data_IF_687331193631
#
_entry.id   IF_687331193631
#
_cell.length_a   1.000
_cell.length_b   1.000
_cell.length_c   1.000
_cell.angle_alpha   90.00
_cell.angle_beta   90.00
_cell.angle_gamma   90.00
#
_symmetry.space_group_name_H-M   'P 1'
#
loop_
_entity.id
_entity.type
_entity.pdbx_description
1 polymer ?
#
# COMPACT_ATOMS: atom_id res chain seq x y z
N UNK A 1 0.38 -10.69 17.55
CA UNK A 1 -0.24 -10.14 16.49
C UNK A 1 0.77 -9.36 15.67
N UNK A 2 0.61 -8.91 16.42
CA UNK A 2 1.35 -7.16 15.74
C UNK A 2 3.24 -7.50 15.63
N UNK A 3 3.79 -8.71 16.04
CA UNK A 3 5.08 -9.10 15.60
C UNK A 3 5.48 -9.28 14.10
N UNK A 4 4.55 -9.87 13.58
CA UNK A 4 4.75 -11.02 12.47
C UNK A 4 3.31 -10.64 11.75
N UNK A 5 2.45 -10.15 11.33
CA UNK A 5 1.17 -9.80 10.90
C UNK A 5 1.45 -10.24 9.18
N UNK A 6 0.79 -10.72 8.47
CA UNK A 6 0.25 -10.65 7.30
C UNK A 6 0.22 -9.82 6.77
N UNK A 7 0.37 -9.67 5.21
CA UNK A 7 -0.23 -8.42 4.44
C UNK A 7 -1.58 -8.58 4.46
N UNK A 8 -2.23 -7.67 4.72
CA UNK A 8 -3.94 -7.16 4.34
C UNK A 8 -4.87 -6.42 5.59
N UNK A 9 -6.21 -6.29 5.44
CA UNK A 9 -7.01 -5.80 6.11
C UNK A 9 -7.23 -6.45 7.22
N UNK A 10 -7.77 -5.89 8.17
CA UNK A 10 -7.93 -6.63 9.68
C UNK A 10 -9.11 -6.18 10.35
N UNK A 11 -9.58 -6.97 10.44
CA UNK A 11 -10.70 -6.82 11.69
C UNK A 11 -10.69 -8.27 12.64
N UNK A 12 -9.23 -8.29 13.64
CA UNK A 12 -9.26 -9.29 14.29
C UNK A 12 -9.48 -9.30 15.55
N UNK A 13 -10.69 -10.33 15.68
CA UNK A 13 -11.15 -10.68 16.76
C UNK A 13 -11.18 -12.39 16.94
N UNK A 14 -11.06 -12.80 18.08
CA UNK A 14 -11.69 -14.29 17.98
C UNK A 14 -13.02 -14.35 18.38
N UNK A 15 -13.26 -14.72 16.70
CA UNK A 15 -15.09 -14.80 16.38
C UNK A 15 -15.48 -16.44 16.19
N UNK A 16 -16.56 -16.76 16.51
CA UNK A 16 -16.80 -18.29 16.59
C UNK A 16 -18.05 -18.30 15.89
N UNK A 17 -18.15 -18.42 14.50
CA UNK A 17 -19.36 -18.47 13.33
C UNK A 17 -19.77 -20.27 13.18
N UNK A 18 -19.41 -21.22 14.36
CA UNK A 18 -19.78 -22.20 14.33
C UNK A 18 -20.31 -22.34 15.66
N UNK A 19 -20.54 -21.74 16.66
CA UNK A 19 -20.91 -21.45 17.90
C UNK A 19 -22.63 -21.93 17.43
N UNK A 20 -23.45 -22.34 18.14
CA UNK A 20 -24.75 -22.75 18.31
C UNK A 20 -25.63 -21.38 18.26
N UNK A 21 -26.45 -20.86 17.80
CA UNK A 21 -27.46 -19.72 17.58
C UNK A 21 -26.51 -18.15 17.04
N UNK A 22 -24.80 -18.55 16.62
CA UNK A 22 -24.16 -17.56 16.23
C UNK A 22 -24.56 -17.30 14.43
N UNK A 23 -24.33 -15.85 13.99
CA UNK A 23 -24.77 -15.70 12.69
C UNK A 23 -23.57 -16.64 11.88
N UNK A 24 -23.89 -15.70 10.31
CA UNK A 24 -22.73 -16.12 9.27
C UNK A 24 -21.91 -15.16 9.14
N UNK A 25 -20.75 -15.72 8.60
CA UNK A 25 -20.05 -15.08 7.35
C UNK A 25 -20.62 -15.18 5.90
N UNK A 26 -21.01 -13.96 5.42
CA UNK A 26 -21.34 -13.72 3.98
C UNK A 26 -20.94 -13.19 2.78
N UNK A 27 -20.90 -13.47 1.56
CA UNK A 27 -20.16 -12.55 0.85
C UNK A 27 -20.92 -12.70 -0.34
N UNK A 28 -20.71 -10.80 -0.55
CA UNK A 28 -21.60 -10.47 -1.93
C UNK A 28 -20.76 -9.97 -3.10
N UNK A 29 -20.87 -9.57 -4.27
CA UNK A 29 -20.43 -8.97 -4.88
C UNK A 29 -21.48 -7.70 -6.08
N UNK A 30 -21.42 -6.69 -5.71
CA UNK A 30 -22.53 -5.55 -5.89
C UNK A 30 -21.52 -4.69 -7.34
N UNK A 31 -22.26 -4.70 -8.16
CA UNK A 31 -20.76 -3.55 -8.80
C UNK A 31 -19.89 -3.70 -9.04
N UNK A 32 -18.93 -2.72 -8.75
CA UNK A 32 -17.29 -3.25 -8.49
C UNK A 32 -16.76 -3.32 -7.17
N UNK A 33 -17.88 -3.28 -5.70
CA UNK A 33 -17.56 -3.48 -4.74
C UNK A 33 -17.94 -4.95 -4.06
N UNK A 34 -16.82 -6.16 -3.58
CA UNK A 34 -17.09 -7.30 -2.86
C UNK A 34 -17.41 -6.80 -1.21
N UNK A 35 -18.14 -7.55 -0.59
CA UNK A 35 -18.76 -7.16 0.47
C UNK A 35 -18.78 -8.55 1.44
N UNK A 36 -17.95 -8.53 2.17
CA UNK A 36 -18.04 -9.97 3.54
C UNK A 36 -17.94 -8.98 4.59
N UNK A 37 -19.75 -10.15 5.04
CA UNK A 37 -20.13 -9.56 5.91
C UNK A 37 -20.40 -10.92 7.01
N UNK A 38 -19.53 -9.93 8.10
CA UNK A 38 -19.79 -10.92 9.89
C UNK A 38 -21.55 -10.42 9.91
N UNK A 39 -22.70 -11.37 10.13
CA UNK A 39 -23.88 -11.26 10.56
C UNK A 39 -24.03 -11.96 11.39
N UNK A 40 -24.31 -10.95 12.30
CA UNK A 40 -24.48 -11.42 14.36
C UNK A 40 -23.65 -12.37 14.44
N UNK A 41 -22.23 -12.81 14.21
CA UNK A 41 -20.86 -13.67 14.32
C UNK A 41 -20.94 -13.35 15.89
N UNK A 42 -20.88 -14.85 16.46
CA UNK A 42 -20.27 -14.66 17.97
C UNK A 42 -19.02 -14.56 18.18
N UNK A 43 -18.37 -13.91 19.98
CA UNK A 43 -17.30 -14.09 19.87
C UNK A 43 -16.80 -15.48 20.33
N UNK A 44 -15.92 -16.00 20.13
CA UNK A 44 -15.72 -17.15 20.92
C UNK A 44 -15.82 -17.30 22.51
N UNK A 45 -16.62 -18.40 22.98
CA UNK A 45 -17.28 -18.73 23.91
C UNK A 45 -18.73 -17.95 24.10
N UNK A 46 -19.20 -17.35 23.37
CA UNK A 46 -20.38 -16.93 22.63
C UNK A 46 -21.88 -17.37 23.14
N UNK A 47 -22.40 -17.19 23.89
CA UNK A 47 -23.68 -18.29 23.69
C UNK A 47 -24.90 -17.61 23.38
N UNK A 48 -25.13 -16.16 23.14
CA UNK A 48 -26.21 -15.28 23.70
C UNK A 48 -26.53 -14.21 21.95
N UNK A 49 -27.69 -13.50 21.78
CA UNK A 49 -27.51 -12.70 21.23
C UNK A 49 -26.70 -11.26 21.78
N UNK A 50 -26.31 -11.05 22.82
CA UNK A 50 -25.39 -9.83 23.48
C UNK A 50 -23.19 -9.85 22.98
N UNK A 51 -23.30 -11.30 22.74
CA UNK A 51 -22.19 -11.97 22.34
C UNK A 51 -21.87 -11.76 20.33
N UNK A 52 -22.93 -11.16 19.64
CA UNK A 52 -22.90 -11.36 18.41
C UNK A 52 -22.52 -9.66 18.00
N UNK A 53 -21.22 -10.14 16.86
CA UNK A 53 -20.94 -9.04 16.34
C UNK A 53 -21.51 -8.87 15.17
N UNK A 54 -21.88 -7.77 14.38
CA UNK A 54 -21.85 -6.97 12.85
C UNK A 54 -21.14 -6.19 11.83
N UNK A 55 -19.71 -6.82 11.48
CA UNK A 55 -19.35 -5.91 10.52
C UNK A 55 -18.99 -6.55 9.19
N UNK A 56 -18.77 -5.39 8.43
CA UNK A 56 -18.84 -5.25 6.94
C UNK A 56 -17.12 -5.16 6.37
N UNK A 57 -16.70 -5.76 5.55
CA UNK A 57 -15.25 -5.63 4.47
C UNK A 57 -16.08 -5.43 3.25
N UNK A 58 -16.02 -3.63 3.07
CA UNK A 58 -16.21 -3.19 1.55
C UNK A 58 -14.87 -3.07 0.75
N UNK A 59 -14.88 -3.92 -0.25
CA UNK A 59 -13.74 -3.42 -1.17
C UNK A 59 -14.14 -2.64 -2.59
N UNK A 60 -13.78 -1.79 -2.87
CA UNK A 60 -14.31 -1.13 -3.94
C UNK A 60 -12.81 -0.88 -4.73
N UNK A 61 -13.03 -2.15 -5.90
CA UNK A 61 -12.09 -2.55 -6.61
C UNK A 61 -11.99 -1.45 -7.83
N UNK A 62 -12.52 -0.32 -7.89
CA UNK A 62 -12.67 0.96 -9.27
C UNK A 62 -11.98 1.97 -8.73
N UNK A 63 -12.40 2.36 -6.77
CA UNK A 63 -11.42 3.39 -6.54
C UNK A 63 -10.51 2.99 -5.33
N UNK A 64 -10.52 1.58 -5.54
CA UNK A 64 -9.06 0.72 -4.52
C UNK A 64 -9.37 1.39 -2.81
N UNK A 65 -10.52 2.06 -2.73
CA UNK A 65 -11.23 1.91 -1.19
C UNK A 65 -11.93 1.10 -0.40
N UNK A 66 -11.48 1.20 0.46
CA UNK A 66 -11.62 -0.44 1.59
C UNK A 66 -12.18 0.63 2.91
N UNK A 67 -13.35 -0.07 3.12
CA UNK A 67 -14.58 0.43 4.17
C UNK A 67 -14.41 -0.81 4.95
N UNK A 68 -14.37 -0.93 6.65
CA UNK A 68 -14.77 -1.33 7.25
C UNK A 68 -15.55 -0.81 7.92
N UNK A 69 -16.88 -1.50 7.81
CA UNK A 69 -18.28 -0.99 8.74
C UNK A 69 -18.89 -1.56 10.40
N UNK A 70 -19.29 -0.92 10.62
CA UNK A 70 -19.56 -1.37 12.13
C UNK A 70 -20.67 -1.33 12.36
N UNK A 71 -21.79 -2.15 12.64
CA UNK A 71 -22.81 -2.05 13.23
C UNK A 71 -22.69 -2.40 14.51
N UNK A 72 -23.09 -3.76 15.40
CA UNK A 72 -23.20 -4.13 16.68
C UNK A 72 -21.43 -4.43 16.64
N UNK A 73 -20.91 -3.96 17.59
CA UNK A 73 -19.86 -5.08 18.72
C UNK A 73 -19.92 -5.40 19.86
N UNK A 74 -20.02 -6.96 19.88
CA UNK A 74 -20.44 -7.44 20.73
C UNK A 74 -19.41 -6.62 22.63
N UNK A 75 -19.98 -6.31 23.38
CA UNK A 75 -19.21 -5.89 24.82
C UNK A 75 -18.82 -6.55 25.62
N UNK A 76 -19.46 -8.54 25.59
CA UNK A 76 -19.63 -9.38 26.48
C UNK A 76 -17.99 -9.44 26.75
N UNK A 77 -17.29 -9.91 28.05
CA UNK A 77 -15.93 -9.96 28.11
C UNK A 77 -16.31 -11.71 28.16
N UNK A 78 -15.93 -12.49 27.35
CA UNK A 78 -15.78 -13.95 27.75
C UNK A 78 -14.22 -14.37 28.84
N UNK A 79 -14.65 -14.90 29.81
CA UNK A 79 -13.86 -15.51 31.09
C UNK A 79 -12.34 -15.94 30.36
N UNK A 80 -12.83 -16.30 29.00
CA UNK A 80 -11.25 -17.27 28.39
C UNK A 80 -10.53 -16.22 27.72
N UNK A 81 -11.01 -14.87 27.78
CA UNK A 81 -9.88 -14.07 27.68
C UNK A 81 -9.89 -12.65 28.98
N UNK A 82 -8.56 -12.63 29.53
CA UNK A 82 -8.17 -11.41 30.64
C UNK A 82 -8.63 -10.06 30.27
N UNK A 83 -9.53 -10.03 30.37
CA UNK A 83 -10.06 -8.52 30.84
C UNK A 83 -10.03 -7.30 29.27
N UNK A 84 -10.93 -7.21 28.64
CA UNK A 84 -10.80 -6.50 27.81
C UNK A 84 -10.76 -7.02 26.64
N UNK A 85 -11.62 -7.82 25.59
CA UNK A 85 -11.00 -8.30 24.49
C UNK A 85 -10.52 -7.53 23.30
N UNK A 86 -9.27 -7.08 23.01
CA UNK A 86 -8.89 -6.36 22.08
C UNK A 86 -9.43 -7.34 20.40
N UNK A 87 -9.80 -5.34 19.92
CA UNK A 87 -10.13 -5.65 18.44
C UNK A 87 -8.76 -5.44 17.80
N UNK A 88 -7.37 -5.77 17.03
CA UNK A 88 -7.04 -5.31 15.95
C UNK A 88 -7.94 -5.17 14.26
N UNK A 89 -7.52 -3.55 14.39
CA UNK A 89 -8.44 -3.23 13.25
C UNK A 89 -7.56 -2.22 12.26
N UNK A 90 -7.31 -2.22 11.21
CA UNK A 90 -6.62 -1.70 10.16
C UNK A 90 -5.68 -2.79 9.03
N UNK A 91 -4.93 -1.96 8.29
CA UNK A 91 -4.01 -2.82 7.13
C UNK A 91 -2.72 -3.07 7.85
N UNK A 92 -2.24 -3.93 7.47
CA UNK A 92 -1.01 -4.31 7.63
C UNK A 92 -0.15 -4.48 6.00
N UNK A 93 1.19 -4.00 6.00
CA UNK A 93 1.80 -4.82 4.95
C UNK A 93 2.74 -5.54 5.03
N UNK A 94 2.35 -6.37 6.03
CA UNK A 94 3.25 -7.56 6.95
C UNK A 94 4.36 -7.09 7.22
N UNK A 95 4.89 -7.96 7.84
CA UNK A 95 6.39 -7.82 8.60
C UNK A 95 6.16 -7.70 10.01
N UNK A 96 7.08 -6.38 11.04
CA UNK A 96 6.86 -5.92 12.11
C UNK A 96 6.13 -4.60 11.75
N UNK A 97 5.13 -4.61 13.04
CA UNK A 97 3.76 -3.14 13.01
C UNK A 97 3.70 -2.52 14.35
N UNK A 98 3.92 -1.60 13.97
CA UNK A 98 3.87 -0.31 15.34
C UNK A 98 2.58 -0.98 16.21
N UNK A 99 2.70 -0.68 17.32
CA UNK A 99 0.84 -0.29 17.81
C UNK A 99 0.60 0.70 17.73
N UNK A 100 -0.23 1.18 17.07
CA UNK A 100 -1.15 2.44 16.95
C UNK A 100 -1.51 2.81 18.24
N UNK A 101 -1.63 2.47 19.37
CA UNK A 101 -2.51 2.69 20.29
C UNK A 101 -3.64 2.12 20.65
N UNK A 102 -4.51 2.64 21.58
CA UNK A 102 -5.70 2.37 21.69
C UNK A 102 -6.75 3.27 21.58
N UNK A 103 -7.88 2.59 20.83
CA UNK A 103 -9.11 3.41 20.64
C UNK A 103 -10.21 2.92 20.79
N UNK A 104 -10.85 3.74 21.12
CA UNK A 104 -12.19 3.60 21.82
C UNK A 104 -13.44 3.76 20.12
N UNK A 105 -14.15 2.49 19.94
CA UNK A 105 -15.28 2.72 18.50
C UNK A 105 -16.51 3.25 18.88
N UNK A 106 -16.79 3.44 20.37
CA UNK A 106 -18.04 4.47 20.74
C UNK A 106 -18.16 6.05 20.43
N UNK A 107 -16.42 6.37 20.29
CA UNK A 107 -16.02 7.85 20.25
C UNK A 107 -15.30 8.36 19.03
N UNK A 108 -14.68 7.34 18.71
CA UNK A 108 -13.10 7.62 18.14
C UNK A 108 -13.45 7.43 16.45
N UNK A 109 -14.80 6.57 15.79
CA UNK A 109 -15.37 6.06 14.39
C UNK A 109 -16.76 7.55 14.49
N UNK A 110 -16.39 8.04 12.86
CA UNK A 110 -16.17 7.16 12.14
C UNK A 110 -14.48 7.66 11.90
N UNK A 111 -13.46 7.13 11.92
CA UNK A 111 -12.01 7.32 11.21
C UNK A 111 -11.85 7.26 9.95
N UNK A 112 -10.97 7.75 9.43
CA UNK A 112 -10.02 7.72 7.88
C UNK A 112 -8.74 7.58 8.42
N UNK A 113 -7.79 6.77 7.66
CA UNK A 113 -6.57 6.66 7.47
C UNK A 113 -5.62 7.42 6.10
N UNK A 114 -6.95 7.34 5.04
CA UNK A 114 -6.25 7.90 4.15
C UNK A 114 -5.57 9.24 3.99
N UNK A 115 -5.95 10.12 4.82
CA UNK A 115 -4.70 11.15 5.06
C UNK A 115 -3.67 11.01 5.76
N UNK A 116 -3.55 10.20 6.65
CA UNK A 116 -2.61 9.73 7.17
C UNK A 116 -1.82 8.38 6.65
N UNK A 117 -2.47 7.48 5.34
CA UNK A 117 -1.95 6.38 5.01
C UNK A 117 -0.99 7.05 3.79
N UNK A 118 0.19 6.51 3.28
CA UNK A 118 1.33 6.72 2.32
C UNK A 118 0.13 5.57 1.40
N UNK A 119 0.05 6.55 0.30
CA UNK A 119 -0.20 6.00 -0.71
C UNK A 119 1.14 5.70 -1.68
N UNK A 120 0.95 4.47 -2.06
CA UNK A 120 2.23 4.38 -3.02
C UNK A 120 2.95 5.03 -3.85
N UNK A 121 3.87 5.15 -3.78
CA UNK A 121 4.46 5.97 -4.97
C UNK A 121 4.17 5.45 -6.37
N UNK A 122 4.44 6.10 -7.19
CA UNK A 122 3.53 5.41 -8.33
C UNK A 122 4.45 6.01 -10.07
N UNK A 123 5.29 5.42 -10.78
CA UNK A 123 6.34 5.66 -11.80
C UNK A 123 5.07 5.35 -13.40
N UNK A 124 4.93 6.16 -14.06
CA UNK A 124 4.62 6.01 -15.29
C UNK A 124 5.30 6.27 -16.31
N UNK A 125 5.47 6.25 -17.17
CA UNK A 125 6.21 6.78 -18.77
C UNK A 125 5.47 7.22 -19.99
N UNK A 126 5.34 8.16 -20.23
CA UNK A 126 5.49 8.35 -21.86
C UNK A 126 5.93 8.74 -23.05
N UNK A 127 6.05 8.87 -24.17
CA UNK A 127 5.10 7.81 -24.70
C UNK A 127 5.88 6.17 -24.17
N UNK A 128 4.69 5.26 -24.54
CA UNK A 128 5.38 3.65 -24.50
C UNK A 128 4.53 3.13 -25.67
N UNK A 129 4.83 2.13 -26.02
CA UNK A 129 5.99 1.76 -26.67
C UNK A 129 6.65 3.63 -27.02
N UNK A 130 8.02 3.34 -27.30
CA UNK A 130 8.66 4.40 -27.64
C UNK A 130 9.41 4.42 -29.19
N UNK A 131 8.49 5.52 -30.24
CA UNK A 131 9.21 5.22 -31.57
C UNK A 131 11.09 5.42 -31.98
N UNK A 132 11.79 5.24 -30.92
CA UNK A 132 13.42 5.98 -30.84
C UNK A 132 13.76 4.88 -32.27
N UNK A 133 13.81 3.60 -32.44
CA UNK A 133 14.13 2.79 -33.73
C UNK A 133 14.14 3.59 -35.37
N UNK A 134 13.07 4.88 -35.34
CA UNK A 134 13.04 5.23 -36.23
C UNK A 134 13.40 7.11 -36.48
N UNK A 135 12.94 7.41 -35.15
CA UNK A 135 13.14 8.84 -35.21
C UNK A 135 13.26 9.11 -33.72
N UNK A 136 13.78 9.92 -33.65
CA UNK A 136 14.56 10.54 -32.15
C UNK A 136 12.85 11.01 -31.67
N UNK A 137 12.92 10.49 -29.82
CA UNK A 137 11.84 10.70 -29.00
C UNK A 137 12.07 11.05 -27.87
N UNK A 138 11.45 11.58 -26.81
CA UNK A 138 11.89 12.12 -25.65
C UNK A 138 10.66 11.35 -24.14
N UNK A 139 10.81 10.53 -23.73
CA UNK A 139 10.66 9.59 -22.88
C UNK A 139 10.57 10.70 -21.52
N UNK A 140 8.86 10.90 -20.96
CA UNK A 140 8.74 11.55 -19.85
C UNK A 140 8.03 10.49 -19.22
N UNK A 141 8.85 10.74 -17.32
CA UNK A 141 8.61 9.71 -16.77
C UNK A 141 8.32 10.48 -15.82
N UNK A 142 6.88 10.11 -15.06
CA UNK A 142 5.86 11.03 -13.99
C UNK A 142 5.94 9.86 -13.12
N UNK A 143 6.43 10.34 -11.61
CA UNK A 143 6.03 9.94 -10.56
C UNK A 143 5.01 10.65 -9.83
N UNK A 144 4.29 10.31 -9.28
CA UNK A 144 3.05 10.89 -8.48
C UNK A 144 3.37 10.29 -6.57
N UNK A 145 2.39 10.78 -5.91
CA UNK A 145 2.39 10.17 -4.43
C UNK A 145 4.03 10.07 -3.61
N UNK A 146 4.52 11.60 -4.62
CA UNK A 146 5.97 11.69 -3.89
C UNK A 146 5.98 11.90 -2.70
N UNK A 147 6.53 11.37 -1.44
CA UNK A 147 6.17 12.29 -0.09
C UNK A 147 7.16 12.90 0.28
N UNK A 148 7.07 13.79 0.83
CA UNK A 148 8.05 14.89 1.32
C UNK A 148 9.31 14.43 1.64
N UNK A 149 10.57 15.08 1.95
CA UNK A 149 11.53 15.14 2.49
C UNK A 149 11.14 14.94 3.72
N UNK A 150 10.70 15.89 4.26
CA UNK A 150 10.63 16.18 5.63
C UNK A 150 9.20 16.99 6.42
N UNK A 151 8.39 16.39 7.18
CA UNK A 151 7.24 16.34 7.81
C UNK A 151 7.23 18.33 7.56
N UNK A 152 6.27 18.78 6.44
CA UNK A 152 5.37 19.93 6.66
C UNK A 152 6.82 20.78 5.40
N UNK A 153 7.63 19.65 4.84
CA UNK A 153 8.22 20.87 3.97
C UNK A 153 7.97 20.87 2.64
N UNK A 154 6.73 20.34 2.12
CA UNK A 154 6.51 20.70 1.00
C UNK A 154 7.16 19.96 -0.17
N UNK A 155 8.26 19.36 -0.09
CA UNK A 155 8.91 19.35 -1.17
C UNK A 155 9.64 17.90 -0.94
N UNK A 156 9.94 17.56 -2.49
CA UNK A 156 10.76 15.92 -2.65
C UNK A 156 11.84 16.50 -2.96
N UNK A 157 12.68 15.21 -2.61
CA UNK A 157 14.40 15.03 -3.00
C UNK A 157 14.49 13.84 -3.46
N UNK A 158 14.34 13.61 -5.18
CA UNK A 158 14.58 11.84 -5.17
C UNK A 158 15.18 11.90 -6.31
N UNK A 159 15.35 11.03 -7.28
CA UNK A 159 15.93 10.22 -8.47
C UNK A 159 15.03 9.65 -9.50
N UNK A 160 14.97 9.03 -10.59
CA UNK A 160 14.59 8.71 -11.43
C UNK A 160 15.65 7.70 -11.63
N UNK A 161 15.61 6.38 -11.65
CA UNK A 161 17.03 5.47 -12.09
C UNK A 161 16.10 4.68 -13.21
N UNK A 162 17.23 4.73 -14.47
CA UNK A 162 17.01 4.09 -15.35
C UNK A 162 18.30 2.90 -15.53
N UNK A 163 17.57 1.33 -15.96
CA UNK A 163 18.89 0.10 -16.03
C UNK A 163 18.13 -0.23 -17.67
N UNK A 164 19.40 -0.60 -17.97
CA UNK A 164 19.50 -1.95 -19.12
C UNK A 164 18.99 -3.24 -18.43
N UNK A 165 18.08 -3.64 -16.79
CA UNK A 165 18.39 -4.89 -16.31
C UNK A 165 16.60 -4.83 -15.89
N UNK A 166 16.41 -5.86 -15.40
CA UNK A 166 15.16 -5.70 -14.65
C UNK A 166 15.45 -6.83 -13.66
N UNK A 167 14.68 -6.78 -12.19
CA UNK A 167 14.30 -7.70 -11.15
C UNK A 167 13.25 -7.90 -11.34
N UNK A 168 12.33 -9.14 -11.90
CA UNK A 168 11.30 -9.54 -11.77
C UNK A 168 11.00 -11.25 -11.06
N UNK A 169 10.42 -11.31 -10.09
CA UNK A 169 9.90 -10.82 -9.14
C UNK A 169 10.81 -9.30 -8.33
N UNK A 170 10.72 -8.05 -8.35
CA UNK A 170 11.55 -7.17 -7.47
C UNK A 170 11.92 -7.81 -5.98
N UNK A 171 13.22 -7.51 -5.93
CA UNK A 171 13.71 -7.53 -4.63
C UNK A 171 13.16 -6.76 -3.16
N UNK A 172 12.61 -6.89 -2.35
CA UNK A 172 11.94 -6.58 -1.07
C UNK A 172 13.36 -5.85 -0.31
N UNK A 173 13.34 -4.81 -0.42
CA UNK A 173 14.87 -3.80 0.57
C UNK A 173 14.24 -3.91 2.08
N UNK A 174 13.20 -4.73 2.62
CA UNK A 174 12.98 -4.90 4.05
C UNK A 174 14.64 -4.57 4.77
N UNK A 175 15.21 -5.43 3.82
CA UNK A 175 16.54 -5.79 4.88
C UNK A 175 17.50 -4.36 5.20
N UNK A 176 17.32 -3.49 4.43
CA UNK A 176 17.71 -2.08 4.39
C UNK A 176 16.83 -1.33 5.38
N UNK A 177 15.91 -1.79 5.92
CA UNK A 177 15.32 -0.88 6.30
C UNK A 177 13.99 -0.07 5.91
N UNK A 178 13.80 -0.30 4.86
CA UNK A 178 12.84 0.18 4.33
C UNK A 178 11.46 -0.93 3.64
N UNK A 179 10.93 -1.13 4.62
CA UNK A 179 10.05 -2.16 4.42
C UNK A 179 8.96 -1.81 3.42
N UNK A 180 8.23 -2.70 2.54
CA UNK A 180 7.24 -2.57 1.52
C UNK A 180 7.80 -1.81 0.15
N UNK A 181 9.23 -1.60 -0.01
CA UNK A 181 9.86 -0.94 -0.92
C UNK A 181 10.74 -2.16 -1.99
N UNK A 182 10.33 -2.32 -2.97
CA UNK A 182 11.28 -3.50 -3.84
C UNK A 182 11.74 -2.50 -5.11
N UNK A 183 12.79 -3.18 -5.04
CA UNK A 183 13.68 -2.84 -6.53
C UNK A 183 13.68 -3.90 -7.62
N UNK A 184 13.34 -3.04 -8.56
CA UNK A 184 12.57 -3.93 -9.76
C UNK A 184 13.62 -3.38 -10.77
N UNK A 185 14.91 -2.35 -10.76
CA UNK A 185 15.96 -2.55 -11.60
C UNK A 185 17.39 -3.08 -11.16
N UNK A 186 17.73 -3.90 -11.84
CA UNK A 186 19.03 -4.54 -12.09
C UNK A 186 20.15 -3.85 -11.84
N UNK A 187 20.38 -2.48 -11.84
CA UNK A 187 21.80 -1.64 -12.09
C UNK A 187 21.33 -0.24 -11.98
N UNK A 188 22.29 0.69 -11.42
CA UNK A 188 21.85 2.00 -11.26
C UNK A 188 22.82 2.87 -12.63
N UNK A 189 21.92 2.19 -13.94
CA UNK A 189 22.72 2.91 -15.10
C UNK A 189 22.95 4.54 -15.11
N UNK A 190 21.46 4.93 -14.93
CA UNK A 190 21.56 6.59 -15.66
C UNK A 190 20.87 6.69 -13.94
N UNK A 191 21.47 8.00 -13.23
CA UNK A 191 20.72 8.84 -12.22
C UNK A 191 20.15 10.00 -12.94
N UNK A 192 19.03 10.58 -12.86
CA UNK A 192 18.36 11.41 -12.71
C UNK A 192 17.63 12.40 -11.80
N UNK A 193 18.24 12.88 -11.41
CA UNK A 193 17.73 13.96 -10.18
C UNK A 193 16.30 14.58 -10.34
N UNK A 194 15.50 14.27 -9.20
CA UNK A 194 14.23 14.87 -8.95
C UNK A 194 14.25 15.82 -7.59
N UNK A 195 13.96 17.07 -8.07
CA UNK A 195 13.60 18.00 -6.79
C UNK A 195 12.75 18.92 -7.11
N UNK A 196 11.66 19.04 -6.31
CA UNK A 196 10.24 19.70 -6.16
C UNK A 196 9.24 20.02 -5.85
N UNK A 197 7.90 20.00 -5.64
CA UNK A 197 7.33 20.57 -4.73
C UNK A 197 6.34 19.03 -4.96
N UNK A 198 5.71 18.18 -3.64
CA UNK A 198 5.46 17.28 -3.44
C UNK A 198 3.77 17.35 -4.06
N UNK A 199 2.63 16.65 -4.38
CA UNK A 199 3.37 14.97 -4.77
C UNK A 199 3.61 14.25 -6.25
N UNK A 200 3.96 15.43 -6.94
CA UNK A 200 4.51 14.99 -8.62
C UNK A 200 5.98 15.22 -8.97
N UNK A 201 6.29 14.27 -9.75
CA UNK A 201 7.95 14.79 -10.09
C UNK A 201 7.84 14.07 -11.18
N UNK A 202 8.72 14.92 -12.28
CA UNK A 202 8.76 14.31 -13.65
C UNK A 202 10.51 14.12 -14.34
N UNK A 203 10.69 12.83 -14.87
CA UNK A 203 12.14 13.28 -15.19
C UNK A 203 12.26 12.65 -16.69
N UNK A 204 12.87 13.29 -17.64
CA UNK A 204 13.10 13.31 -19.05
C UNK A 204 14.02 12.50 -19.95
N UNK A 205 14.28 11.51 -20.47
CA UNK A 205 14.91 10.63 -21.33
C UNK A 205 14.69 10.84 -22.75
N UNK A 206 15.70 12.11 -23.15
CA UNK A 206 15.72 12.33 -24.96
C UNK A 206 16.52 11.12 -25.30
N UNK A 207 16.11 10.68 -26.47
CA UNK A 207 16.19 9.05 -27.22
C UNK A 207 16.60 9.76 -28.71
N UNK A 208 18.07 9.11 -28.94
CA UNK A 208 18.36 9.53 -30.60
C UNK A 208 17.37 8.96 -31.38
N UNK A 209 17.37 8.92 -32.60
CA UNK A 209 16.93 8.02 -33.36
C UNK A 209 17.75 6.60 -33.89
N UNK A 210 17.22 5.44 -34.18
CA UNK A 210 18.72 4.31 -34.78
C UNK A 210 18.56 3.66 -33.96
N UNK A 211 17.64 3.53 -32.57
CA UNK A 211 18.18 2.95 -31.49
C UNK A 211 17.10 1.43 -31.82
N UNK A 212 18.18 0.14 -31.48
CA UNK A 212 17.81 -0.96 -31.85
C UNK A 212 16.58 -1.40 -31.25
N UNK A 213 15.51 -1.71 -32.16
CA UNK A 213 14.06 -1.93 -31.87
C UNK A 213 14.31 -3.45 -30.55
N UNK A 214 13.46 -3.62 -30.08
CA UNK A 214 13.50 -4.30 -28.88
C UNK A 214 14.17 -4.09 -27.50
N UNK A 215 14.85 -3.07 -28.09
CA UNK A 215 15.72 -2.60 -26.60
C UNK A 215 14.43 -2.27 -25.44
N UNK A 216 14.70 -2.81 -24.55
CA UNK A 216 14.10 -2.49 -23.05
C UNK A 216 15.17 -1.59 -22.09
N UNK A 217 14.18 -0.29 -22.04
CA UNK A 217 15.08 0.79 -21.03
C UNK A 217 13.25 0.76 -19.68
N UNK A 218 13.91 -0.02 -18.52
CA UNK A 218 13.61 -0.24 -16.96
C UNK A 218 13.30 1.13 -16.24
N UNK A 219 12.88 1.51 -15.22
CA UNK A 219 12.96 3.13 -14.59
C UNK A 219 12.31 2.46 -13.47
N UNK A 220 13.06 3.09 -12.98
CA UNK A 220 12.41 3.29 -11.33
C UNK A 220 12.79 4.73 -10.24
N UNK A 221 11.55 5.15 -9.62
CA UNK A 221 12.15 6.62 -8.88
C UNK A 221 11.80 6.08 -7.57
N UNK A 222 12.78 6.72 -6.71
CA UNK A 222 13.32 6.80 -5.21
C UNK A 222 13.11 7.70 -5.08
N UNK A 223 12.17 8.64 -3.60
CA UNK A 223 12.83 9.66 -3.34
C UNK A 223 12.81 9.46 -1.66
N UNK A 224 13.87 10.41 -0.97
CA UNK A 224 14.48 10.40 0.23
C UNK A 224 12.99 11.17 0.90
N UNK A 225 13.21 10.38 2.17
CA UNK A 225 12.62 10.82 3.67
C UNK A 225 12.89 10.90 4.42
N UNK A 226 13.04 11.45 5.76
CA UNK A 226 13.68 11.38 7.19
C UNK A 226 13.16 10.35 7.53
N UNK A 227 14.17 9.61 8.20
CA UNK A 227 14.03 8.28 8.70
C UNK A 227 12.86 8.56 9.60
N UNK A 228 12.29 7.19 9.35
CA UNK A 228 10.90 7.01 10.30
C UNK A 228 9.64 8.27 10.44
N UNK A 229 9.82 8.88 9.26
CA UNK A 229 9.01 10.07 9.38
C UNK A 229 7.64 9.41 8.93
N UNK A 230 7.33 8.38 8.28
CA UNK A 230 6.05 8.06 7.72
C UNK A 230 4.95 7.75 8.34
N UNK A 231 4.10 8.01 8.42
CA UNK A 231 2.80 7.57 9.46
C UNK A 231 3.07 6.27 10.38
N UNK A 232 3.05 5.49 9.46
CA UNK A 232 3.91 3.88 10.40
C UNK A 232 5.37 4.82 10.67
N UNK A 233 5.66 5.13 10.96
CA UNK A 233 7.17 4.56 11.52
C UNK A 233 8.12 4.11 11.27
N UNK A 234 7.79 3.57 10.47
CA UNK A 234 8.86 2.00 9.67
C UNK A 234 10.05 2.00 8.95
N UNK A 235 10.39 3.31 8.33
CA UNK A 235 11.39 3.51 7.18
C UNK A 235 12.53 4.10 7.95
N UNK A 236 13.02 3.25 8.90
CA UNK A 236 14.51 3.34 9.42
C UNK A 236 15.48 4.05 8.34
N UNK A 237 15.76 3.71 6.97
CA UNK A 237 16.26 3.85 5.75
C UNK A 237 16.22 5.04 5.16
N UNK A 238 14.69 5.78 5.08
CA UNK A 238 14.39 6.85 5.34
C UNK A 238 14.18 6.70 3.27
N UNK A 239 13.62 5.97 2.98
CA UNK A 239 13.16 5.96 1.52
C UNK A 239 12.47 5.14 1.22
N UNK A 240 11.18 6.08 0.19
CA UNK A 240 10.55 5.09 -0.52
C UNK A 240 10.57 5.01 -2.37
N UNK A 241 10.25 4.55 -2.54
CA UNK A 241 10.57 3.59 -3.82
C UNK A 241 9.05 3.53 -5.05
N UNK A 242 8.99 3.73 -6.20
CA UNK A 242 7.65 3.62 -7.11
C UNK A 242 7.91 2.11 -7.83
N UNK A 243 6.77 1.51 -8.37
CA UNK A 243 6.76 0.56 -8.94
C UNK A 243 7.86 0.75 -10.16
N UNK A 244 8.13 -0.16 -11.28
CA UNK A 244 9.42 -0.72 -12.13
C UNK A 244 8.16 -0.27 -13.44
N UNK A 245 8.78 0.65 -14.55
CA UNK A 245 8.05 0.64 -15.42
C UNK A 245 9.39 -0.01 -16.68
N UNK A 246 8.65 -0.16 -17.80
CA UNK A 246 9.62 -0.79 -19.05
C UNK A 246 8.98 0.34 -20.35
N UNK A 247 10.22 0.90 -21.01
CA UNK A 247 10.06 1.63 -21.80
C UNK A 247 10.65 0.84 -23.18
N UNK A 248 10.04 0.58 -24.02
CA UNK A 248 10.27 -0.95 -25.14
C UNK A 248 10.56 0.49 -26.53
N UNK A 249 11.86 -0.46 -27.03
CA UNK A 249 11.76 0.88 -28.02
C UNK A 249 11.37 0.33 -29.66
N UNK A 250 10.94 0.91 -30.19
CA UNK A 250 10.46 0.11 -31.36
C UNK A 250 10.05 1.08 -33.19
N UNK A 251 9.99 0.00 -33.75
CA UNK A 251 9.74 1.24 -34.99
C UNK A 251 7.69 1.04 -35.57
N UNK A 252 7.19 1.46 -34.58
CA UNK A 252 6.18 1.96 -34.85
C UNK A 252 5.70 3.17 -35.33
#
# INVERSE_FOLDING_TARGET
>A
MLSNPQTGWYSWHDYNPSAVGSGQVKFEEIGTTTYITWDGVFNYGGTTAADATQLQFQFDSASGIVVIAYGTVSAANHTAYLTGEPHLVGYSPGGASVNPGSMTFATDLPFTTSALDQLAMQLTASPTPVSSAVASSTVVYTTTNINEFAPGAGIYIGINVLSIGQLNPGVDLFFLGAPGCRAYIASLDVLQNMIGVTPTGTASLPLPAGLPSGLSIFSQSIALIAPNSLPNGQNAFGMTVSNGVESKIGAW
#
